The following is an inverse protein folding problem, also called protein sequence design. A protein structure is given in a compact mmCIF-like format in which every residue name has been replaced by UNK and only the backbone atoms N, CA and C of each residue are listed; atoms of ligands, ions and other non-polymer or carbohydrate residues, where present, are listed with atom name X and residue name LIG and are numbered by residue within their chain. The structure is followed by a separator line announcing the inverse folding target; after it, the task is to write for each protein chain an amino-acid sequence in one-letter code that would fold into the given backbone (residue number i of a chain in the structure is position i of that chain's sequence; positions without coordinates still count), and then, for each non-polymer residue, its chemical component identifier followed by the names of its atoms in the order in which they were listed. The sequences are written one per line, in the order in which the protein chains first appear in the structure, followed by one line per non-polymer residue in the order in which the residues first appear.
data_IF_925062785486
#
_entry.id   IF_925062785486
#
_cell.length_a   1.000
_cell.length_b   1.000
_cell.length_c   1.000
_cell.angle_alpha   90.00
_cell.angle_beta   90.00
_cell.angle_gamma   90.00
#
_symmetry.space_group_name_H-M   'P 1'
#
loop_
_entity.id
_entity.type
_entity.pdbx_description
1 polymer ?
#
# COMPACT_ATOMS: atom_id res chain seq x y z
N UNK A 1 -63.48 65.88 -18.25
CA UNK A 1 -64.02 65.05 -17.29
C UNK A 1 -63.05 63.60 -17.49
N UNK A 2 -62.68 63.42 -16.28
CA UNK A 2 -62.66 62.43 -15.31
C UNK A 2 -62.54 60.56 -15.68
N UNK A 3 -61.61 60.35 -14.88
CA UNK A 3 -61.32 59.20 -13.78
C UNK A 3 -61.56 57.86 -15.02
N UNK A 4 -61.10 56.78 -14.41
CA UNK A 4 -59.84 56.70 -13.80
C UNK A 4 -60.06 54.80 -14.45
N UNK A 5 -58.77 54.21 -14.33
CA UNK A 5 -57.98 53.10 -13.80
C UNK A 5 -59.40 51.86 -13.59
N UNK A 6 -58.75 50.02 -14.33
CA UNK A 6 -58.36 49.67 -14.09
C UNK A 6 -57.75 48.77 -14.47
N UNK A 7 -56.55 48.05 -13.69
CA UNK A 7 -55.49 47.22 -14.03
C UNK A 7 -55.14 46.51 -15.16
N UNK A 8 -53.76 46.49 -15.44
CA UNK A 8 -53.60 45.56 -16.27
C UNK A 8 -53.34 44.00 -15.79
N UNK A 9 -53.54 43.85 -14.67
CA UNK A 9 -53.37 43.11 -13.46
C UNK A 9 -54.05 41.16 -13.88
N UNK A 10 -54.80 41.24 -14.87
CA UNK A 10 -55.98 40.02 -15.13
C UNK A 10 -55.57 38.69 -15.61
N UNK A 11 -54.27 38.50 -16.94
CA UNK A 11 -54.33 37.81 -18.04
C UNK A 11 -53.26 36.89 -17.85
N UNK A 12 -52.02 37.17 -16.99
CA UNK A 12 -50.27 36.47 -17.42
C UNK A 12 -49.13 36.26 -16.34
N UNK A 13 -49.66 36.33 -15.29
CA UNK A 13 -48.58 36.58 -13.79
C UNK A 13 -49.27 35.70 -12.04
N UNK A 14 -49.70 34.60 -12.41
CA UNK A 14 -49.45 34.55 -10.91
C UNK A 14 -48.96 33.04 -11.24
N UNK A 15 -47.71 32.70 -10.64
CA UNK A 15 -47.28 32.10 -9.21
C UNK A 15 -47.52 31.18 -8.95
N UNK A 16 -46.50 29.84 -9.18
CA UNK A 16 -46.08 29.26 -8.48
C UNK A 16 -47.18 27.56 -8.26
N UNK A 17 -47.10 26.85 -8.76
CA UNK A 17 -47.59 25.53 -8.62
C UNK A 17 -45.88 24.71 -7.98
N UNK A 18 -45.62 24.69 -6.78
CA UNK A 18 -44.85 23.63 -6.03
C UNK A 18 -44.68 22.24 -6.94
N UNK A 19 -43.83 22.07 -7.17
CA UNK A 19 -43.59 20.67 -6.98
C UNK A 19 -42.13 20.49 -7.10
N UNK A 20 -40.92 21.16 -5.92
CA UNK A 20 -39.96 21.23 -5.19
C UNK A 20 -40.06 19.80 -4.86
N UNK A 21 -40.14 18.48 -5.38
CA UNK A 21 -39.45 17.30 -5.39
C UNK A 21 -38.95 16.83 -5.89
N UNK A 22 -37.19 17.21 -5.97
CA UNK A 22 -36.33 16.22 -5.98
C UNK A 22 -35.70 16.68 -4.48
N UNK A 23 -36.17 15.84 -3.83
CA UNK A 23 -35.93 15.76 -2.80
C UNK A 23 -34.26 14.94 -2.67
N UNK A 24 -33.63 15.30 -2.47
CA UNK A 24 -32.52 14.61 -1.86
C UNK A 24 -32.64 13.61 -2.34
N UNK A 25 -31.26 13.28 -3.70
CA UNK A 25 -30.77 12.24 -4.02
C UNK A 25 -30.08 11.32 -2.88
N UNK A 26 -30.52 10.83 -1.79
CA UNK A 26 -29.92 10.47 -0.46
C UNK A 26 -28.15 10.08 -1.35
N UNK A 27 -27.20 10.84 -0.88
CA UNK A 27 -25.81 10.22 -0.91
C UNK A 27 -25.74 8.42 -0.99
N UNK A 28 -25.96 7.90 -2.22
CA UNK A 28 -26.00 6.58 -2.04
C UNK A 28 -24.63 5.79 -0.76
N UNK A 29 -24.95 5.40 0.23
CA UNK A 29 -24.16 5.11 1.52
C UNK A 29 -22.79 4.62 0.30
N UNK A 30 -21.64 5.35 0.31
CA UNK A 30 -20.77 4.74 -0.02
C UNK A 30 -19.88 3.53 1.39
N UNK A 31 -20.67 2.65 1.20
CA UNK A 31 -20.06 1.50 2.00
C UNK A 31 -18.63 1.49 1.68
N UNK A 32 -17.60 2.30 2.16
CA UNK A 32 -16.13 1.77 2.41
C UNK A 32 -15.84 0.38 3.26
N UNK A 33 -16.09 -0.40 2.45
CA UNK A 33 -15.50 -1.83 2.71
C UNK A 33 -14.22 -1.76 2.35
N UNK A 34 -13.31 -1.14 3.43
CA UNK A 34 -11.82 -1.27 3.58
C UNK A 34 -11.57 -2.69 3.48
N UNK A 35 -10.99 -3.21 2.50
CA UNK A 35 -10.74 -4.82 1.92
C UNK A 35 -9.50 -4.81 2.75
N UNK A 36 -9.39 -6.03 3.79
CA UNK A 36 -8.77 -5.76 4.63
C UNK A 36 -7.22 -6.60 4.02
N UNK A 37 -6.09 -5.85 4.70
CA UNK A 37 -4.77 -5.95 3.71
C UNK A 37 -4.34 -7.44 4.45
N UNK A 38 -4.88 -8.42 5.12
CA UNK A 38 -4.15 -9.36 5.48
C UNK A 38 -5.87 -10.64 5.59
N UNK A 39 -5.59 -11.89 5.46
CA UNK A 39 -6.44 -12.93 6.00
C UNK A 39 -6.64 -13.23 7.06
N UNK A 40 -7.84 -13.49 7.67
CA UNK A 40 -8.52 -13.44 9.18
C UNK A 40 -7.39 -13.89 9.95
N UNK A 41 -7.22 -15.84 9.27
CA UNK A 41 -6.16 -16.35 9.75
C UNK A 41 -4.48 -16.56 9.01
N UNK A 42 -4.04 -15.55 9.53
CA UNK A 42 -2.26 -15.21 9.03
C UNK A 42 -1.34 -16.40 9.41
N UNK A 43 -2.01 -17.30 10.40
CA UNK A 43 -1.38 -18.77 10.65
C UNK A 43 -1.83 -19.70 10.42
N UNK A 44 -2.90 -20.09 9.60
CA UNK A 44 -3.21 -21.19 8.90
C UNK A 44 -2.83 -20.41 7.67
N UNK A 45 -3.13 -19.48 7.40
CA UNK A 45 -2.10 -19.47 5.82
C UNK A 45 -0.84 -19.40 5.42
N UNK A 46 -0.50 -19.28 6.52
CA UNK A 46 1.40 -19.60 6.40
C UNK A 46 1.78 -20.97 6.61
N UNK A 47 1.10 -21.32 7.32
CA UNK A 47 1.25 -23.02 7.72
C UNK A 47 0.68 -23.98 6.02
N UNK A 48 -0.18 -23.55 5.72
CA UNK A 48 -0.70 -24.12 4.55
C UNK A 48 -0.28 -23.83 2.80
N UNK A 49 -0.28 -22.67 2.79
CA UNK A 49 0.28 -22.60 1.94
C UNK A 49 1.85 -23.14 1.23
N UNK A 50 1.64 -23.27 -0.24
CA UNK A 50 2.62 -23.78 -1.04
C UNK A 50 3.92 -23.06 -1.07
N UNK A 51 3.23 -21.81 -1.38
CA UNK A 51 4.79 -20.96 -1.48
C UNK A 51 5.27 -20.79 -0.09
N UNK A 52 4.73 -19.89 0.77
CA UNK A 52 5.07 -20.23 2.28
C UNK A 52 6.27 -21.13 2.90
N UNK A 53 5.37 -22.63 2.79
CA UNK A 53 5.59 -24.08 3.12
C UNK A 53 7.30 -24.10 2.55
N UNK A 54 7.52 -23.42 1.12
CA UNK A 54 8.57 -23.97 0.55
C UNK A 54 9.53 -22.84 0.83
N UNK A 55 9.47 -21.61 1.41
CA UNK A 55 10.00 -20.63 1.80
C UNK A 55 10.51 -20.50 3.11
N UNK A 56 9.65 -21.38 4.05
CA UNK A 56 10.23 -21.35 5.51
C UNK A 56 10.83 -22.05 5.87
N UNK A 57 11.87 -23.04 4.61
CA UNK A 57 13.15 -23.97 5.31
C UNK A 57 13.81 -23.40 4.64
N UNK A 58 15.48 -23.36 5.62
CA UNK A 58 16.30 -23.41 5.38
C UNK A 58 16.76 -23.48 3.26
N UNK A 59 17.03 -22.67 2.68
CA UNK A 59 17.20 -22.57 1.53
C UNK A 59 18.45 -21.68 1.04
N UNK A 60 19.01 -21.68 -0.18
CA UNK A 60 20.14 -21.33 -0.93
C UNK A 60 19.23 -19.30 -1.40
N UNK A 61 20.04 -18.41 -1.11
CA UNK A 61 19.38 -16.96 -0.97
C UNK A 61 20.60 -16.54 -1.86
N UNK A 62 20.24 -15.65 -3.11
CA UNK A 62 21.52 -15.03 -3.68
C UNK A 62 20.82 -13.19 -4.05
N UNK A 63 21.72 -12.51 -3.96
CA UNK A 63 22.02 -11.02 -4.17
C UNK A 63 21.46 -10.78 -5.37
N UNK A 64 20.87 -9.57 -5.86
CA UNK A 64 20.03 -9.76 -7.25
C UNK A 64 20.30 -8.36 -7.64
N UNK A 65 21.32 -7.44 -7.15
CA UNK A 65 21.07 -6.12 -7.16
C UNK A 65 22.63 -6.53 -8.10
N UNK A 66 22.30 -5.15 -9.31
CA UNK A 66 23.52 -4.89 -9.86
C UNK A 66 24.28 -5.69 -10.88
N UNK A 67 23.17 -7.01 -11.11
CA UNK A 67 23.56 -7.77 -11.74
C UNK A 67 24.52 -7.40 -13.58
N UNK A 68 24.62 -6.42 -13.42
CA UNK A 68 25.42 -5.73 -14.82
C UNK A 68 26.57 -5.14 -14.69
N UNK A 69 26.59 -5.44 -13.19
CA UNK A 69 28.04 -4.87 -12.58
C UNK A 69 29.11 -6.03 -12.32
N UNK A 70 30.41 -5.81 -12.26
CA UNK A 70 31.76 -6.42 -11.89
C UNK A 70 31.09 -6.66 -10.33
N UNK A 71 31.71 -8.09 -10.11
CA UNK A 71 31.89 -9.02 -8.83
C UNK A 71 32.20 -7.75 -7.24
N UNK A 72 33.36 -7.26 -7.98
CA UNK A 72 33.45 -6.69 -6.80
C UNK A 72 33.03 -4.86 -6.12
N UNK A 73 32.68 -4.72 -7.21
CA UNK A 73 31.42 -3.26 -7.24
C UNK A 73 29.98 -3.90 -6.68
N UNK A 74 29.36 -5.33 -7.12
CA UNK A 74 28.34 -5.64 -6.26
C UNK A 74 28.62 -5.71 -5.03
N UNK A 75 29.87 -6.74 -4.22
CA UNK A 75 29.62 -6.44 -3.04
C UNK A 75 30.01 -5.42 -1.92
N UNK A 76 30.33 -4.22 -2.51
CA UNK A 76 30.44 -3.06 -2.10
C UNK A 76 29.45 -2.30 -2.03
N UNK A 77 28.39 -2.74 -2.85
CA UNK A 77 26.98 -2.02 -3.10
C UNK A 77 26.32 -2.78 -2.17
N UNK A 78 26.37 -4.01 -2.10
CA UNK A 78 25.15 -4.95 -1.18
C UNK A 78 25.79 -4.55 0.74
N UNK A 79 27.21 -4.63 0.55
CA UNK A 79 27.39 -4.17 2.30
C UNK A 79 27.20 -2.72 2.35
N UNK A 80 26.86 -2.31 1.28
CA UNK A 80 26.49 -0.68 1.84
C UNK A 80 25.17 -0.43 2.38
N UNK A 81 24.38 -1.16 1.65
CA UNK A 81 22.70 -1.63 1.17
C UNK A 81 22.51 -1.93 2.50
N UNK A 82 23.14 -3.24 3.51
CA UNK A 82 22.95 -3.68 4.48
C UNK A 82 23.23 -2.79 5.26
N UNK A 83 24.13 -2.31 5.27
CA UNK A 83 24.23 -0.68 6.44
C UNK A 83 23.29 0.50 6.24
N UNK A 84 23.00 0.85 5.17
CA UNK A 84 21.81 1.26 4.69
C UNK A 84 20.30 0.40 5.40
N UNK A 85 20.32 -0.21 5.98
CA UNK A 85 18.81 -0.99 6.56
C UNK A 85 18.16 -1.68 5.29
N UNK A 86 18.67 -2.20 4.10
CA UNK A 86 18.03 -2.84 3.06
C UNK A 86 18.73 -3.34 2.07
N UNK A 87 18.54 -4.20 1.65
CA UNK A 87 18.37 -5.41 0.32
C UNK A 87 17.62 -6.09 -0.78
N UNK A 88 18.57 -6.40 -1.61
CA UNK A 88 17.49 -7.79 -2.18
C UNK A 88 17.75 -8.83 -2.35
N UNK A 89 17.40 -9.81 -2.48
CA UNK A 89 17.56 -11.68 -2.39
C UNK A 89 16.62 -12.13 -3.41
N UNK A 90 17.17 -13.37 -3.62
CA UNK A 90 16.32 -14.26 -4.28
C UNK A 90 16.51 -15.54 -3.98
N UNK A 91 15.04 -16.12 -3.48
CA UNK A 91 15.38 -17.66 -3.02
C UNK A 91 15.51 -18.09 -4.32
N UNK A 92 16.84 -19.18 -4.44
CA UNK A 92 17.39 -19.52 -5.62
C UNK A 92 16.59 -21.08 -5.58
N UNK A 93 15.34 -21.70 -5.28
CA UNK A 93 14.85 -23.01 -5.10
C UNK A 93 13.32 -22.52 -6.14
N UNK A 94 12.55 -21.22 -5.76
CA UNK A 94 11.44 -20.80 -5.86
C UNK A 94 11.67 -19.24 -7.06
N UNK A 95 12.92 -18.81 -7.63
CA UNK A 95 12.79 -17.63 -7.90
C UNK A 95 12.23 -16.44 -7.72
N UNK A 96 11.93 -17.08 -6.13
CA UNK A 96 10.98 -15.41 -5.50
C UNK A 96 12.12 -14.89 -4.87
N UNK A 97 11.82 -13.41 -5.47
CA UNK A 97 12.56 -11.76 -5.20
C UNK A 97 11.88 -11.03 -4.37
N UNK A 98 12.92 -11.02 -2.88
CA UNK A 98 12.13 -10.24 -1.73
C UNK A 98 13.14 -9.02 -2.05
N UNK A 99 12.34 -7.65 -1.55
CA UNK A 99 13.21 -6.19 -1.04
C UNK A 99 13.23 -6.52 0.34
N UNK A 100 14.24 -6.25 1.28
CA UNK A 100 14.20 -6.63 2.72
C UNK A 100 15.09 -5.26 3.12
N UNK A 101 13.38 -4.94 4.21
CA UNK A 101 14.36 -3.57 5.16
C UNK A 101 14.04 -4.05 6.41
N UNK A 102 15.28 -4.32 7.20
CA UNK A 102 15.89 -4.15 7.95
C UNK A 102 15.00 -3.27 9.24
N UNK A 103 15.30 -1.86 8.91
CA UNK A 103 14.83 -1.10 9.67
C UNK A 103 13.81 -0.04 9.31
N UNK A 104 12.08 -1.00 9.97
CA UNK A 104 11.34 -0.13 9.54
C UNK A 104 11.07 1.29 10.45
N UNK A 105 10.38 2.33 9.75
CA UNK A 105 10.70 3.60 9.89
C UNK A 105 9.87 3.86 11.59
N UNK A 106 8.83 2.58 11.91
CA UNK A 106 8.15 2.55 13.22
C UNK A 106 8.99 2.37 14.49
N UNK A 107 9.97 1.60 14.29
CA UNK A 107 10.21 1.35 15.63
C UNK A 107 12.01 1.36 16.43
N UNK A 108 11.68 2.79 17.17
CA UNK A 108 13.26 2.80 17.67
C UNK A 108 13.66 2.12 18.66
N UNK A 109 13.67 1.15 18.71
CA UNK A 109 14.00 0.53 19.96
C UNK A 109 15.20 -0.50 19.93
N UNK A 110 15.67 -0.66 18.97
CA UNK A 110 16.64 -1.84 18.19
C UNK A 110 18.08 -1.56 17.19
N UNK A 111 17.96 -0.37 16.75
CA UNK A 111 19.19 0.03 15.68
C UNK A 111 20.79 -1.44 15.30
N UNK A 112 20.80 -1.78 16.90
CA UNK A 112 22.36 -2.25 16.86
C UNK A 112 21.88 -3.60 16.48
N UNK A 113 20.85 -4.61 16.01
CA UNK A 113 20.36 -6.01 16.12
C UNK A 113 19.74 -5.97 14.17
N UNK A 114 19.73 -5.57 13.38
CA UNK A 114 19.83 -5.56 11.68
C UNK A 114 20.22 -6.11 10.93
N UNK A 115 21.63 -5.84 10.98
CA UNK A 115 22.24 -6.69 10.06
C UNK A 115 23.75 -6.84 10.93
N UNK A 116 24.47 -8.11 11.26
CA UNK A 116 25.21 -8.33 11.47
C UNK A 116 26.79 -9.02 11.29
N UNK A 117 27.26 -7.90 11.26
CA UNK A 117 28.78 -8.17 10.36
C UNK A 117 30.05 -9.01 11.34
N UNK A 118 29.62 -9.01 12.45
CA UNK A 118 30.83 -9.54 13.54
C UNK A 118 30.41 -10.88 13.66
N UNK A 119 28.95 -11.46 13.33
CA UNK A 119 28.71 -13.05 14.10
C UNK A 119 29.38 -13.76 13.12
N UNK A 120 29.82 -13.68 11.91
CA UNK A 120 30.87 -14.90 11.20
C UNK A 120 31.42 -13.55 9.61
N UNK A 121 32.82 -13.99 9.98
CA UNK A 121 33.45 -13.38 9.31
C UNK A 121 33.34 -13.13 7.46
N UNK A 122 33.23 -12.67 6.74
CA UNK A 122 32.96 -12.75 5.36
C UNK A 122 31.64 -12.73 5.22
N UNK A 123 30.37 -12.71 5.94
CA UNK A 123 28.94 -12.71 6.15
C UNK A 123 28.19 -11.71 7.00
N UNK A 124 27.15 -11.38 6.23
CA UNK A 124 26.35 -10.60 7.57
C UNK A 124 24.50 -11.04 7.82
#
# INVERSE_FOLDING_TARGET
MMHSMNDPASMLSGMMSFDSISLYEQPKPRFIFKMPRVVPDQKAKFESDELFRRLSRESEVRYTGFRDRPQEERIMRFQNACREGHTEIAFAATGTNLQLVFAPPTNGYMPDKECDFEKEPGKV
#
